data_IF_085161834692
#
_entry.id   IF_085161834692
#
_cell.length_a   1.000
_cell.length_b   1.000
_cell.length_c   1.000
_cell.angle_alpha   90.00
_cell.angle_beta   90.00
_cell.angle_gamma   90.00
#
_symmetry.space_group_name_H-M   'P 1'
#
loop_
_entity.id
_entity.type
_entity.pdbx_description
1 polymer ?
#
# COMPACT_ATOMS: atom_id res chain seq x y z
N UNK A 1 14.86 -5.79 42.73
CA UNK A 1 13.83 -6.08 41.72
C UNK A 1 12.65 -5.24 41.70
N UNK A 2 11.86 -4.61 42.72
CA UNK A 2 10.71 -4.12 42.78
C UNK A 2 11.25 -2.87 42.72
N UNK A 3 12.65 -2.25 43.13
CA UNK A 3 13.29 -1.00 43.42
C UNK A 3 13.69 -0.94 41.97
N UNK A 4 14.05 -1.78 41.29
CA UNK A 4 14.78 -1.84 39.67
C UNK A 4 13.90 -0.88 38.79
N UNK A 5 12.40 -1.68 39.06
CA UNK A 5 11.77 -2.02 37.91
C UNK A 5 10.84 -0.78 38.35
N UNK A 6 10.75 0.16 39.74
CA UNK A 6 9.77 0.94 39.35
C UNK A 6 10.71 2.36 38.99
N UNK A 7 12.38 2.46 38.71
CA UNK A 7 12.45 3.05 37.86
C UNK A 7 12.46 3.12 36.10
N UNK A 8 11.80 2.21 35.24
CA UNK A 8 11.51 2.42 34.15
C UNK A 8 9.64 2.79 34.05
N UNK A 9 9.26 1.97 34.81
CA UNK A 9 7.49 2.64 34.92
C UNK A 9 7.56 4.23 34.22
N UNK A 10 7.54 5.17 35.01
CA UNK A 10 7.31 6.54 33.63
C UNK A 10 7.79 6.68 32.51
N UNK A 11 9.42 6.02 32.05
CA UNK A 11 9.85 6.04 30.76
C UNK A 11 8.90 5.09 29.83
N UNK A 12 8.65 3.90 30.97
CA UNK A 12 7.61 2.85 29.83
C UNK A 12 6.13 3.51 29.77
N UNK A 13 5.22 4.09 30.32
CA UNK A 13 4.58 5.15 30.05
C UNK A 13 4.10 6.42 28.91
N UNK A 14 5.44 7.00 29.31
CA UNK A 14 5.68 8.23 28.02
C UNK A 14 5.42 7.39 26.54
N UNK A 15 6.22 5.94 26.76
CA UNK A 15 6.78 4.91 25.19
C UNK A 15 4.83 4.91 25.02
N UNK A 16 4.74 3.94 25.60
CA UNK A 16 2.60 3.19 25.86
C UNK A 16 2.28 4.73 25.36
N UNK A 17 2.46 5.85 25.95
CA UNK A 17 1.68 6.76 25.18
C UNK A 17 1.76 7.06 23.92
N UNK A 18 3.20 7.56 23.60
CA UNK A 18 3.87 8.08 22.33
C UNK A 18 3.44 6.83 21.33
N UNK A 19 2.96 5.84 21.68
CA UNK A 19 2.35 4.28 20.35
C UNK A 19 1.45 4.89 19.92
N UNK A 20 0.72 5.18 21.34
CA UNK A 20 -0.86 5.58 21.22
C UNK A 20 -1.14 6.54 20.27
N UNK A 21 -0.52 7.64 20.90
CA UNK A 21 -0.54 8.75 20.07
C UNK A 21 0.14 9.14 18.46
N UNK A 22 0.80 7.85 17.84
CA UNK A 22 0.69 7.31 16.41
C UNK A 22 0.35 6.69 15.92
N UNK A 23 -0.46 5.64 16.81
CA UNK A 23 -1.87 5.21 15.92
C UNK A 23 -3.25 5.86 16.06
N UNK A 24 -3.55 6.96 16.70
CA UNK A 24 -4.75 7.69 16.97
C UNK A 24 -4.99 8.90 16.44
N UNK A 25 -3.81 8.68 15.52
CA UNK A 25 -3.39 10.66 14.68
C UNK A 25 -2.93 10.46 13.82
N UNK A 26 -2.28 11.42 13.45
CA UNK A 26 -1.27 11.30 11.63
C UNK A 26 0.11 11.23 12.53
N UNK A 27 0.46 9.85 12.15
CA UNK A 27 2.28 9.46 12.42
C UNK A 27 3.18 10.45 11.90
N UNK A 28 4.05 11.76 12.88
CA UNK A 28 4.78 12.22 12.51
C UNK A 28 6.22 12.18 12.86
N UNK A 29 6.98 12.67 11.72
CA UNK A 29 8.52 12.09 12.23
C UNK A 29 9.06 12.71 13.44
N UNK A 30 8.27 13.55 14.27
CA UNK A 30 8.58 14.13 15.50
C UNK A 30 8.26 13.05 16.42
N UNK A 31 7.02 12.45 16.16
CA UNK A 31 6.43 11.90 17.22
C UNK A 31 7.33 10.35 17.56
N UNK A 32 7.32 9.94 16.23
CA UNK A 32 8.16 8.65 15.67
C UNK A 32 9.68 8.96 16.63
N UNK A 33 10.26 10.28 16.15
CA UNK A 33 11.41 10.20 17.04
C UNK A 33 11.66 10.26 18.45
N UNK A 34 10.34 11.01 18.84
CA UNK A 34 10.55 10.89 20.15
C UNK A 34 10.44 9.50 21.07
N UNK A 35 9.31 8.78 20.49
CA UNK A 35 9.10 7.00 20.51
C UNK A 35 10.10 6.04 20.63
N UNK A 36 10.84 6.41 19.53
CA UNK A 36 12.30 6.26 19.57
C UNK A 36 13.66 5.94 20.18
N UNK A 37 13.66 7.31 20.47
CA UNK A 37 14.78 7.86 21.44
C UNK A 37 14.57 6.95 22.96
N UNK A 38 13.20 6.94 23.42
CA UNK A 38 12.39 6.49 24.37
C UNK A 38 12.86 4.87 24.72
N UNK A 39 12.59 3.99 23.30
CA UNK A 39 12.31 2.91 23.18
C UNK A 39 14.22 2.10 23.38
N UNK A 40 14.87 3.63 22.88
CA UNK A 40 16.64 3.00 22.86
C UNK A 40 16.82 3.50 24.81
N UNK A 41 16.23 4.62 25.12
CA UNK A 41 16.66 4.60 26.55
C UNK A 41 16.41 3.77 27.18
N UNK A 42 15.25 3.08 26.90
CA UNK A 42 14.94 1.76 28.50
C UNK A 42 15.59 1.10 27.51
N UNK A 43 15.67 0.14 26.31
CA UNK A 43 17.13 -0.85 25.98
C UNK A 43 18.39 -0.08 26.75
N UNK A 44 19.00 0.78 26.65
CA UNK A 44 20.42 0.71 27.46
C UNK A 44 19.90 1.02 28.45
N UNK A 45 18.96 1.20 29.43
CA UNK A 45 19.55 1.16 30.70
C UNK A 45 18.91 -0.63 31.24
N UNK A 46 18.03 -1.30 30.39
CA UNK A 46 18.13 -2.79 30.57
C UNK A 46 20.07 -3.32 30.74
N UNK A 47 20.03 -2.92 29.42
CA UNK A 47 21.63 -3.32 28.63
C UNK A 47 22.88 -2.70 30.44
N UNK A 48 22.38 -1.61 31.18
CA UNK A 48 23.32 -0.86 32.13
C UNK A 48 23.13 -2.04 33.19
N UNK A 49 21.95 -1.97 33.63
CA UNK A 49 21.53 -3.28 34.50
C UNK A 49 22.30 -4.85 34.48
N UNK A 50 22.00 -4.82 33.50
CA UNK A 50 22.61 -6.21 33.02
C UNK A 50 24.19 -6.65 32.81
N UNK A 51 25.03 -5.48 32.62
CA UNK A 51 26.63 -4.99 32.91
C UNK A 51 26.88 -5.20 34.20
N UNK A 52 26.09 -4.57 35.06
CA UNK A 52 26.35 -4.19 36.85
C UNK A 52 26.35 -5.48 37.51
N UNK A 53 26.02 -6.16 36.76
CA UNK A 53 25.95 -7.50 37.63
C UNK A 53 24.53 -7.60 38.45
N UNK A 54 23.72 -6.34 38.79
CA UNK A 54 22.33 -6.37 39.52
C UNK A 54 21.51 -7.16 38.59
N UNK A 55 21.31 -7.77 38.06
CA UNK A 55 20.35 -8.39 37.02
C UNK A 55 20.71 -9.99 36.91
N UNK A 56 19.63 -10.28 37.73
CA UNK A 56 18.90 -11.68 37.05
C UNK A 56 19.30 -12.34 35.55
N UNK A 57 19.56 -13.63 35.46
CA UNK A 57 19.12 -14.09 34.11
C UNK A 57 17.45 -13.66 33.51
N UNK A 58 16.86 -13.87 34.34
CA UNK A 58 15.21 -13.30 34.09
C UNK A 58 14.82 -12.00 33.56
N UNK A 59 16.21 -11.17 33.55
CA UNK A 59 16.18 -9.93 32.98
C UNK A 59 16.17 -9.61 31.42
N UNK A 60 17.05 -10.71 30.79
CA UNK A 60 17.56 -11.23 29.42
C UNK A 60 16.23 -10.61 28.41
N UNK A 61 15.38 -11.68 28.55
CA UNK A 61 13.89 -12.03 27.77
C UNK A 61 13.59 -10.13 28.00
N UNK A 62 13.52 -9.50 28.73
CA UNK A 62 12.89 -8.10 28.52
C UNK A 62 13.63 -7.22 27.99
N UNK A 63 15.18 -7.41 28.09
CA UNK A 63 15.70 -6.68 27.29
C UNK A 63 15.90 -7.03 25.97
N UNK A 64 15.93 -8.58 25.44
CA UNK A 64 15.59 -8.70 24.04
C UNK A 64 14.31 -8.27 23.43
N UNK A 65 13.47 -8.44 24.25
CA UNK A 65 12.19 -7.17 23.36
C UNK A 65 12.38 -5.81 23.31
N UNK A 66 12.57 -5.80 24.22
CA UNK A 66 13.19 -3.64 24.48
C UNK A 66 14.26 -3.36 22.94
N UNK A 67 15.51 -4.62 22.97
CA UNK A 67 15.82 -4.09 21.32
C UNK A 67 14.75 -4.59 19.96
N UNK A 68 14.14 -5.34 20.17
CA UNK A 68 12.87 -5.64 19.20
C UNK A 68 11.87 -4.22 18.98
N UNK A 69 11.53 -3.78 20.06
CA UNK A 69 10.64 -2.82 20.30
C UNK A 69 11.42 -1.21 19.29
N UNK A 70 13.08 -1.01 19.77
CA UNK A 70 13.38 -0.04 19.42
C UNK A 70 13.94 0.03 18.21
N UNK A 71 13.98 -1.20 17.84
CA UNK A 71 14.59 -1.42 16.33
C UNK A 71 12.93 -1.26 15.18
N UNK A 72 12.27 -1.49 15.69
CA UNK A 72 10.58 -1.57 15.08
C UNK A 72 10.00 0.28 15.32
N UNK A 73 10.53 0.67 15.93
CA UNK A 73 10.18 1.90 16.02
C UNK A 73 11.24 2.98 15.04
N UNK A 74 12.55 2.33 15.23
CA UNK A 74 13.70 3.07 14.35
C UNK A 74 13.64 3.12 12.69
N UNK A 75 12.67 1.59 12.02
CA UNK A 75 12.52 1.42 11.13
C UNK A 75 11.41 2.59 10.92
N UNK A 76 10.24 2.54 11.43
CA UNK A 76 9.11 2.89 11.50
C UNK A 76 9.31 4.42 11.00
N UNK A 77 10.31 5.12 12.27
CA UNK A 77 10.62 6.67 12.18
C UNK A 77 11.55 6.58 10.80
N UNK A 78 12.20 6.10 10.35
CA UNK A 78 13.03 6.28 8.66
C UNK A 78 12.01 5.79 7.89
N UNK A 79 10.65 5.15 7.68
CA UNK A 79 10.20 4.98 7.24
C UNK A 79 8.94 6.15 6.62
N UNK A 80 8.77 6.97 8.05
CA UNK A 80 8.51 8.23 8.10
C UNK A 80 8.79 9.00 7.42
N UNK A 81 10.23 9.62 7.78
CA UNK A 81 11.43 10.31 7.41
C UNK A 81 11.35 10.11 5.35
N UNK A 82 11.07 8.99 4.81
CA UNK A 82 10.82 8.40 3.35
C UNK A 82 9.59 9.20 2.93
N UNK A 83 8.60 9.61 3.75
CA UNK A 83 7.23 9.39 3.58
C UNK A 83 6.26 8.06 3.15
N UNK A 84 7.01 6.86 3.77
CA UNK A 84 6.63 5.88 4.34
C UNK A 84 5.06 5.99 5.20
N UNK A 85 3.82 5.74 5.59
CA UNK A 85 2.99 6.16 6.57
C UNK A 85 3.14 4.32 7.12
N UNK A 86 3.02 4.24 8.33
CA UNK A 86 3.03 3.21 9.22
C UNK A 86 1.95 2.72 8.82
N UNK A 87 1.97 1.46 8.58
CA UNK A 87 0.96 0.21 8.28
C UNK A 87 0.02 -0.41 9.52
N UNK A 88 -0.55 -1.03 9.35
CA UNK A 88 -1.60 -1.35 10.57
C UNK A 88 -0.32 -2.01 11.56
N UNK A 89 0.01 -2.96 10.39
CA UNK A 89 0.94 -3.71 10.66
C UNK A 89 2.05 -3.70 11.88
N UNK A 90 2.63 -2.73 11.44
CA UNK A 90 3.99 -1.81 12.08
C UNK A 90 3.41 -1.09 13.42
N UNK A 91 1.96 -0.74 13.37
CA UNK A 91 1.55 -1.03 14.69
C UNK A 91 1.22 -1.96 15.45
N UNK A 92 0.85 -2.99 15.31
CA UNK A 92 0.33 -4.41 15.82
C UNK A 92 1.77 -5.00 16.14
N UNK A 93 3.04 -4.70 15.66
CA UNK A 93 4.42 -5.17 16.39
C UNK A 93 4.97 -4.31 17.11
N UNK A 94 4.93 -3.34 16.85
CA UNK A 94 4.78 -2.28 17.99
C UNK A 94 4.12 -2.85 19.68
N UNK A 95 2.86 -3.25 19.01
CA UNK A 95 2.05 -3.66 20.14
C UNK A 95 2.37 -4.60 20.91
N UNK A 96 2.81 -5.63 19.82
CA UNK A 96 3.28 -7.04 20.29
C UNK A 96 4.40 -6.66 21.11
N UNK A 97 5.38 -6.27 20.84
CA UNK A 97 6.72 -5.80 21.41
C UNK A 97 7.25 -5.13 22.75
N UNK A 98 5.55 -3.83 22.57
CA UNK A 98 5.29 -3.43 23.85
C UNK A 98 4.52 -4.05 24.74
N UNK A 99 3.65 -5.26 24.44
CA UNK A 99 3.12 -5.97 25.48
C UNK A 99 4.10 -7.03 26.00
N UNK A 100 4.88 -7.87 25.30
CA UNK A 100 5.97 -8.68 25.34
C UNK A 100 7.14 -8.29 26.86
N UNK A 101 7.38 -6.58 26.54
CA UNK A 101 8.41 -5.93 27.32
C UNK A 101 7.25 -5.61 28.39
N UNK A 102 6.34 -5.64 28.44
CA UNK A 102 5.69 -4.90 29.77
C UNK A 102 5.42 -6.40 30.65
N UNK A 103 5.09 -7.73 29.63
CA UNK A 103 5.11 -9.28 30.36
C UNK A 103 6.41 -9.75 31.56
N UNK A 104 7.59 -9.35 30.47
CA UNK A 104 8.73 -9.39 31.50
C UNK A 104 9.19 -8.41 32.41
N UNK A 105 8.83 -7.29 32.29
CA UNK A 105 9.11 -6.06 33.39
C UNK A 105 7.77 -5.68 34.86
N UNK A 106 6.60 -7.11 34.58
CA UNK A 106 6.01 -7.06 36.17
C UNK A 106 4.86 -5.82 36.69
N UNK A 107 4.86 -4.78 35.62
CA UNK A 107 4.03 -3.74 35.99
C UNK A 107 2.37 -3.73 36.14
N UNK A 108 1.93 -3.36 37.10
CA UNK A 108 0.22 -3.08 37.16
C UNK A 108 -0.49 -3.26 35.95
N UNK A 109 -0.37 -2.67 34.86
CA UNK A 109 -0.82 -2.57 34.05
C UNK A 109 -0.42 -3.85 32.87
N UNK A 110 1.06 -4.22 32.86
CA UNK A 110 0.90 -5.27 32.87
C UNK A 110 0.83 -6.45 33.04
N UNK A 111 0.40 -6.87 34.26
CA UNK A 111 -0.40 -7.67 35.37
C UNK A 111 -1.83 -7.28 34.41
N UNK A 112 -2.32 -6.96 34.63
CA UNK A 112 -3.80 -6.14 33.68
C UNK A 112 -3.89 -7.12 32.44
N UNK A 113 -2.65 -6.76 31.30
CA UNK A 113 -2.50 -7.26 30.69
C UNK A 113 -2.07 -9.09 29.91
N UNK A 114 -1.46 -9.32 31.06
CA UNK A 114 -0.96 -10.55 31.56
C UNK A 114 -2.74 -11.44 31.77
N UNK A 115 -3.46 -10.69 31.68
CA UNK A 115 -4.26 -11.71 31.60
C UNK A 115 -5.67 -11.77 30.10
N UNK A 116 -4.37 -11.43 29.14
CA UNK A 116 -4.94 -11.91 27.81
C UNK A 116 -5.18 -13.32 27.56
N UNK A 117 -5.85 -14.46 27.62
CA UNK A 117 -6.08 -15.59 27.88
C UNK A 117 -5.09 -15.76 26.26
N UNK A 118 -4.16 -16.94 26.50
CA UNK A 118 -3.31 -17.38 24.92
C UNK A 118 -4.57 -17.27 24.30
N UNK A 119 -5.82 -18.32 24.17
CA UNK A 119 -7.02 -18.07 23.14
C UNK A 119 -7.09 -16.55 22.47
N UNK A 120 -7.07 -15.86 23.48
CA UNK A 120 -7.83 -14.26 22.97
C UNK A 120 -6.46 -13.52 22.24
N UNK A 121 -4.80 -14.35 22.54
CA UNK A 121 -3.39 -13.83 21.55
C UNK A 121 -3.72 -14.33 20.37
N UNK A 122 -3.69 -15.45 20.48
CA UNK A 122 -4.23 -16.11 19.10
C UNK A 122 -5.45 -15.53 18.16
N UNK A 123 -6.26 -15.58 18.63
CA UNK A 123 -7.70 -14.98 18.04
C UNK A 123 -6.85 -13.23 17.86
N UNK A 124 -6.03 -12.62 18.35
CA UNK A 124 -5.78 -11.19 17.80
C UNK A 124 -4.99 -11.27 16.49
N UNK A 125 -3.97 -12.82 16.60
CA UNK A 125 -3.00 -12.14 15.71
C UNK A 125 -3.79 -12.89 14.30
N UNK A 126 -4.82 -13.96 14.49
CA UNK A 126 -5.55 -14.29 13.53
C UNK A 126 -6.58 -13.35 12.66
N UNK A 127 -6.86 -12.52 13.28
CA UNK A 127 -7.34 -11.61 12.99
C UNK A 127 -6.89 -10.32 12.26
N UNK A 128 -5.59 -10.32 12.87
CA UNK A 128 -4.54 -9.54 12.61
C UNK A 128 -4.22 -10.38 10.80
N UNK A 129 -3.88 -11.15 10.61
CA UNK A 129 -3.82 -12.11 9.71
C UNK A 129 -4.91 -11.98 8.38
N UNK A 130 -5.90 -12.21 9.27
CA UNK A 130 -7.04 -11.69 8.08
C UNK A 130 -7.35 -10.61 7.56
N UNK A 131 -7.05 -10.17 8.39
CA UNK A 131 -6.90 -8.28 8.24
C UNK A 131 -6.57 -7.79 7.01
N UNK A 132 -4.99 -8.28 6.68
CA UNK A 132 -3.98 -8.02 6.12
C UNK A 132 -4.12 -8.59 4.49
N UNK A 133 -4.66 -9.74 5.01
CA UNK A 133 -5.21 -10.31 3.90
C UNK A 133 -6.47 -9.70 2.96
N UNK A 134 -7.43 -9.68 3.45
CA UNK A 134 -8.51 -8.99 2.93
C UNK A 134 -8.51 -7.55 2.82
N UNK A 135 -7.40 -7.06 3.38
CA UNK A 135 -8.24 -5.40 3.20
C UNK A 135 -6.71 -4.47 2.80
N UNK A 136 -5.32 -5.59 2.57
CA UNK A 136 -4.52 -4.88 2.15
C UNK A 136 -4.01 -5.83 0.47
N UNK A 137 -3.75 -7.12 0.86
CA UNK A 137 -3.04 -8.11 -0.08
C UNK A 137 -4.55 -8.50 -1.39
N UNK A 138 -5.51 -8.38 -1.11
CA UNK A 138 -6.55 -8.82 -2.23
C UNK A 138 -7.39 -7.34 -2.77
N UNK A 139 -6.51 -6.21 -2.21
CA UNK A 139 -7.04 -5.01 -2.39
C UNK A 139 -5.88 -4.66 -3.98
N UNK A 140 -4.45 -4.94 -4.11
CA UNK A 140 -3.84 -5.03 -4.88
C UNK A 140 -3.69 -6.16 -5.47
N UNK A 141 -4.96 -7.39 -5.35
CA UNK A 141 -4.87 -8.29 -6.37
C UNK A 141 -6.05 -7.91 -7.27
N UNK A 142 -6.73 -7.41 -6.83
CA UNK A 142 -8.08 -7.14 -7.66
C UNK A 142 -7.72 -5.93 -8.33
N UNK A 143 -7.15 -4.97 -7.88
CA UNK A 143 -6.45 -3.93 -8.52
C UNK A 143 -5.56 -4.27 -9.74
N UNK A 144 -4.53 -5.47 -9.93
CA UNK A 144 -3.56 -5.13 -10.37
C UNK A 144 -4.71 -6.30 -11.89
N UNK A 145 -5.21 -7.16 -11.18
CA UNK A 145 -6.41 -7.73 -12.10
C UNK A 145 -7.29 -6.97 -12.86
N UNK A 146 -7.89 -5.75 -12.79
CA UNK A 146 -8.20 -4.50 -13.58
C UNK A 146 -7.76 -4.33 -14.03
N UNK A 147 -6.33 -3.66 -13.84
CA UNK A 147 -5.85 -3.19 -14.88
C UNK A 147 -5.19 -3.97 -15.63
N UNK A 148 -4.64 -5.21 -15.19
CA UNK A 148 -4.50 -5.75 -16.52
C UNK A 148 -5.15 -6.62 -17.88
N UNK A 149 -6.41 -6.33 -17.14
CA UNK A 149 -7.88 -6.85 -17.89
C UNK A 149 -7.95 -5.64 -18.74
N UNK A 150 -8.03 -4.34 -18.30
CA UNK A 150 -7.83 -2.90 -19.20
C UNK A 150 -6.63 -3.08 -20.56
N UNK A 151 -5.45 -3.29 -19.81
CA UNK A 151 -4.14 -3.17 -21.00
C UNK A 151 -4.39 -4.52 -21.61
N UNK A 152 -4.88 -5.85 -21.42
CA UNK A 152 -5.32 -6.88 -22.51
C UNK A 152 -6.29 -6.25 -23.68
N UNK A 153 -7.37 -6.07 -23.14
CA UNK A 153 -8.41 -4.91 -23.76
C UNK A 153 -7.46 -3.93 -24.66
N UNK A 154 -7.13 -3.33 -24.40
CA UNK A 154 -6.39 -2.08 -25.56
C UNK A 154 -4.79 -2.86 -26.39
N UNK A 155 -4.44 -3.98 -25.76
CA UNK A 155 -3.61 -4.68 -26.63
C UNK A 155 -4.37 -5.00 -27.79
N UNK A 156 -5.44 -6.05 -27.25
CA UNK A 156 -5.94 -7.04 -28.32
C UNK A 156 -7.33 -6.15 -29.31
N UNK A 157 -7.69 -4.91 -29.14
CA UNK A 157 -8.60 -4.48 -29.62
C UNK A 157 -7.81 -3.17 -30.51
N UNK A 158 -6.80 -2.53 -30.01
CA UNK A 158 -6.36 -1.20 -30.31
C UNK A 158 -4.92 -1.86 -31.43
N UNK A 159 -3.84 -2.21 -30.54
CA UNK A 159 -2.22 -2.74 -30.83
C UNK A 159 -2.57 -3.67 -32.11
N UNK A 160 -3.29 -4.54 -31.69
CA UNK A 160 -3.42 -6.14 -32.91
C UNK A 160 -3.84 -5.67 -34.01
N UNK A 161 -5.02 -4.74 -33.95
CA UNK A 161 -5.59 -4.09 -35.30
C UNK A 161 -5.24 -2.87 -35.78
N UNK A 162 -3.52 -1.96 -35.15
CA UNK A 162 -3.06 -0.86 -35.34
C UNK A 162 -2.91 -1.10 -36.72
N UNK A 163 -2.12 -2.16 -37.36
CA UNK A 163 -1.52 -2.22 -38.64
C UNK A 163 -2.43 -2.44 -39.91
N UNK A 164 -4.06 -2.45 -39.36
CA UNK A 164 -4.83 -2.98 -40.72
C UNK A 164 -5.46 -1.56 -40.80
N UNK A 165 -5.24 -0.59 -39.80
CA UNK A 165 -5.76 0.83 -39.72
C UNK A 165 -4.47 1.98 -40.16
N UNK A 166 -3.07 1.43 -40.89
CA UNK A 166 -2.63 2.19 -41.64
C UNK A 166 -2.31 1.71 -43.06
N UNK A 167 -2.01 2.40 -44.19
CA UNK A 167 -2.09 2.18 -45.02
C UNK A 167 -0.88 2.96 -45.91
N UNK A 168 -0.47 2.80 -46.85
CA UNK A 168 0.14 3.91 -47.83
C UNK A 168 -0.68 4.07 -49.49
N UNK A 169 -0.96 4.97 -50.01
CA UNK A 169 -1.25 5.44 -51.43
C UNK A 169 -0.42 4.41 -52.08
N UNK A 170 -0.33 4.28 -53.68
CA UNK A 170 -0.03 3.84 -54.77
C UNK A 170 1.13 4.21 -54.62
N UNK A 171 2.00 5.38 -54.58
CA UNK A 171 3.44 5.56 -54.56
C UNK A 171 4.08 5.89 -53.32
N UNK A 172 3.42 5.23 -52.05
CA UNK A 172 4.29 5.24 -51.05
C UNK A 172 4.75 6.59 -50.37
N UNK A 173 4.44 7.51 -50.99
CA UNK A 173 4.89 9.18 -50.16
C UNK A 173 3.66 9.62 -49.43
N UNK A 174 2.44 9.10 -49.39
CA UNK A 174 1.55 9.22 -47.89
C UNK A 174 0.93 7.95 -47.68
N UNK A 175 1.02 8.35 -46.26
CA UNK A 175 0.33 7.62 -45.31
C UNK A 175 -1.58 7.90 -45.19
N UNK A 176 -2.56 6.58 -45.28
CA UNK A 176 -3.56 7.19 -44.64
C UNK A 176 -4.07 6.44 -43.27
N UNK A 177 -4.39 6.89 -42.57
CA UNK A 177 -4.93 6.45 -41.34
C UNK A 177 -6.21 6.44 -40.97
N UNK A 178 -6.82 5.02 -40.72
CA UNK A 178 -8.24 4.82 -40.40
C UNK A 178 -8.68 5.39 -39.15
N UNK A 179 -8.41 6.87 -39.16
CA UNK A 179 -8.94 7.55 -37.61
C UNK A 179 -10.55 7.19 -36.59
N UNK A 180 -11.37 6.95 -37.81
CA UNK A 180 -12.54 6.19 -37.20
C UNK A 180 -12.55 5.24 -36.94
N UNK A 181 -11.79 4.04 -37.41
CA UNK A 181 -11.81 2.84 -36.94
C UNK A 181 -11.19 2.82 -35.49
N UNK A 182 -9.63 3.34 -35.79
CA UNK A 182 -8.93 4.08 -34.25
C UNK A 182 -9.56 4.43 -33.02
N UNK A 183 -10.24 5.58 -33.51
CA UNK A 183 -11.02 5.97 -32.45
C UNK A 183 -12.48 5.30 -32.00
N UNK A 184 -13.20 4.26 -32.65
CA UNK A 184 -14.00 3.90 -32.29
C UNK A 184 -13.82 2.82 -31.43
N UNK A 185 -12.35 2.14 -31.32
CA UNK A 185 -11.67 0.92 -30.38
C UNK A 185 -11.35 1.61 -28.95
N UNK A 186 -10.90 2.90 -28.92
CA UNK A 186 -10.62 3.96 -28.19
C UNK A 186 -11.45 3.91 -26.93
N UNK A 187 -12.50 4.68 -27.91
CA UNK A 187 -13.80 4.90 -26.98
C UNK A 187 -14.97 4.09 -26.34
N UNK A 188 -14.87 2.82 -26.91
CA UNK A 188 -15.21 1.31 -26.11
C UNK A 188 -14.45 1.46 -25.26
N UNK A 189 -13.37 1.31 -25.15
CA UNK A 189 -12.38 0.72 -24.02
C UNK A 189 -12.79 1.64 -22.72
N UNK A 190 -12.80 3.34 -23.57
CA UNK A 190 -13.24 4.90 -22.47
C UNK A 190 -14.37 4.58 -21.53
N UNK A 191 -15.30 3.78 -22.31
CA UNK A 191 -16.79 3.65 -22.25
C UNK A 191 -16.71 2.37 -21.37
N UNK A 192 -16.22 0.94 -21.60
CA UNK A 192 -15.81 -0.36 -20.74
C UNK A 192 -15.44 0.35 -19.60
N UNK A 193 -14.24 0.67 -19.46
CA UNK A 193 -13.48 0.68 -18.30
C UNK A 193 -13.36 2.23 -17.77
N UNK A 194 -14.46 3.39 -17.70
CA UNK A 194 -14.62 4.32 -17.50
C UNK A 194 -15.61 4.26 -16.68
N UNK A 195 -15.99 5.45 -15.73
CA UNK A 195 -17.22 5.78 -14.71
C UNK A 195 -18.23 5.54 -16.00
N UNK A 196 -19.86 5.40 -15.71
CA UNK A 196 -20.96 5.34 -16.06
C UNK A 196 -21.34 7.05 -16.12
N UNK A 197 -22.54 7.64 -17.07
CA UNK A 197 -22.80 8.85 -17.31
C UNK A 197 -23.50 9.37 -15.86
N UNK A 198 -23.01 10.61 -15.79
CA UNK A 198 -23.10 11.37 -14.10
C UNK A 198 -21.88 10.28 -13.07
N UNK A 199 -20.71 9.90 -13.60
CA UNK A 199 -19.75 9.40 -12.91
C UNK A 199 -20.69 8.07 -12.14
N UNK A 200 -21.49 7.47 -12.77
CA UNK A 200 -21.91 6.09 -12.05
C UNK A 200 -20.87 5.19 -11.98
N UNK A 201 -21.31 4.40 -10.54
CA UNK A 201 -20.20 3.09 -10.72
C UNK A 201 -20.25 2.05 -11.68
N UNK A 202 -19.20 2.09 -11.97
CA UNK A 202 -18.62 0.75 -13.07
C UNK A 202 -17.59 0.16 -12.21
N UNK A 203 -17.89 -1.03 -11.70
CA UNK A 203 -16.94 -2.29 -11.35
C UNK A 203 -15.81 -2.43 -12.06
N UNK A 204 -15.69 -2.13 -13.33
CA UNK A 204 -14.49 -2.58 -14.02
C UNK A 204 -13.40 -1.02 -13.80
N UNK A 205 -14.13 -0.04 -13.63
CA UNK A 205 -13.28 1.14 -13.64
C UNK A 205 -12.74 1.78 -12.49
N UNK A 206 -13.75 0.96 -11.34
CA UNK A 206 -13.19 1.00 -10.11
C UNK A 206 -11.45 0.02 -9.40
N UNK A 207 -10.68 1.12 -9.32
CA UNK A 207 -9.20 0.27 -8.82
C UNK A 207 -9.69 0.29 -6.99
N UNK A 208 -10.43 1.12 -6.07
CA UNK A 208 -10.35 1.21 -4.88
C UNK A 208 -11.79 1.57 -4.61
N UNK A 209 -12.79 1.35 -3.41
CA UNK A 209 -12.44 0.28 -2.82
C UNK A 209 -13.02 -1.43 -3.65
N UNK A 210 -12.09 -2.45 -3.54
CA UNK A 210 -12.75 -3.91 -4.00
C UNK A 210 -14.76 -3.45 -4.36
N UNK A 211 -15.30 -2.85 -3.38
CA UNK A 211 -16.87 -3.15 -3.84
C UNK A 211 -16.89 -1.55 -3.23
N UNK A 212 -18.07 -0.86 -3.63
CA UNK A 212 -18.62 0.46 -3.71
C UNK A 212 -18.04 1.31 -3.50
N UNK A 213 -17.86 2.23 -2.58
CA UNK A 213 -17.12 3.92 -2.70
C UNK A 213 -16.66 3.97 -1.18
N UNK A 214 -16.09 5.00 -0.71
CA UNK A 214 -15.15 5.38 0.46
C UNK A 214 -15.09 6.99 0.41
N UNK A 215 -14.47 7.30 1.64
CA UNK A 215 -14.43 8.59 1.32
C UNK A 215 -13.24 9.19 0.58
N UNK A 216 -13.05 10.12 0.81
CA UNK A 216 -12.49 11.34 -0.29
C UNK A 216 -11.13 10.92 0.18
N UNK A 217 -10.24 11.02 1.55
CA UNK A 217 -9.44 11.11 2.09
C UNK A 217 -8.89 9.07 1.51
N UNK A 218 -9.74 8.15 2.59
CA UNK A 218 -8.96 7.43 1.63
C UNK A 218 -8.90 7.41 0.02
N UNK A 219 -10.06 7.62 -0.67
CA UNK A 219 -9.43 7.19 -2.17
C UNK A 219 -8.03 7.95 -2.54
N UNK A 220 -7.94 9.04 -1.63
CA UNK A 220 -6.57 10.08 -2.25
C UNK A 220 -5.16 9.12 -1.65
N UNK A 221 -5.12 8.75 -0.55
CA UNK A 221 -4.34 7.90 0.25
C UNK A 221 -3.90 6.82 -0.79
N UNK A 222 -5.12 5.85 -1.12
CA UNK A 222 -5.18 4.67 -2.04
C UNK A 222 -4.42 5.13 -3.56
N UNK A 223 -4.59 6.47 -4.71
CA UNK A 223 -4.65 7.08 -5.84
C UNK A 223 -3.26 7.19 -5.29
N UNK A 224 -2.46 8.16 -3.95
CA UNK A 224 -1.11 8.34 -4.28
C UNK A 224 -0.33 6.95 -4.02
N UNK A 225 -0.65 6.16 -2.72
CA UNK A 225 0.26 4.64 -3.21
C UNK A 225 0.15 3.70 -3.98
N UNK A 226 -0.72 4.08 -4.74
CA UNK A 226 -0.48 3.39 -6.09
C UNK A 226 0.37 4.34 -7.22
N UNK A 227 0.87 5.23 -7.11
CA UNK A 227 1.38 6.43 -8.10
C UNK A 227 0.69 6.94 -9.02
N UNK A 228 -0.75 6.82 -8.34
CA UNK A 228 -1.46 7.50 -9.55
C UNK A 228 -1.88 8.63 -9.63
N UNK A 229 -2.70 9.61 -10.84
CA UNK A 229 -2.75 10.89 -10.73
C UNK A 229 -3.76 11.72 -9.69
N UNK A 230 -3.45 12.23 -8.98
CA UNK A 230 -4.33 12.51 -8.18
C UNK A 230 -4.50 14.56 -7.66
N UNK A 231 -3.63 14.48 -9.11
CA UNK A 231 -3.93 16.30 -9.29
C UNK A 231 -5.47 16.43 -9.92
N UNK A 232 -5.81 17.85 -10.34
CA UNK A 232 -6.78 18.13 -11.29
C UNK A 232 -5.99 18.39 -12.35
N UNK A 233 -5.14 19.12 -12.36
CA UNK A 233 -4.23 19.50 -13.84
C UNK A 233 -4.03 17.56 -14.59
N UNK A 234 -3.89 16.95 -14.14
CA UNK A 234 -3.39 15.27 -14.54
C UNK A 234 -4.43 14.47 -14.83
N UNK A 235 -6.21 15.04 -14.44
CA UNK A 235 -7.00 14.14 -14.47
C UNK A 235 -7.17 13.09 -13.57
N UNK A 236 -7.86 13.68 -12.16
CA UNK A 236 -7.40 12.81 -11.08
C UNK A 236 -8.29 11.57 -11.38
N UNK A 237 -7.81 10.72 -10.66
CA UNK A 237 -8.04 9.61 -10.76
C UNK A 237 -8.87 9.16 -9.59
N UNK A 238 -9.08 9.88 -8.68
CA UNK A 238 -10.15 9.78 -7.48
C UNK A 238 -11.20 10.74 -7.61
N UNK A 239 -12.24 9.80 -8.00
CA UNK A 239 -13.46 10.66 -8.71
C UNK A 239 -14.91 10.28 -7.76
N UNK A 240 -15.36 11.25 -7.50
CA UNK A 240 -16.88 11.26 -7.20
C UNK A 240 -17.48 10.26 -7.45
N UNK A 241 -18.49 9.09 -6.90
CA UNK A 241 -19.36 8.10 -7.57
C UNK A 241 -20.84 7.76 -6.67
N UNK A 242 -21.92 8.22 -6.89
CA UNK A 242 -22.21 8.97 -8.26
C UNK A 242 -21.91 10.80 -7.71
N UNK A 243 -21.78 11.58 -8.85
CA UNK A 243 -21.71 12.71 -9.08
C UNK A 243 -22.29 13.49 -7.78
N UNK A 244 -21.64 13.87 -6.86
CA UNK A 244 -22.60 15.09 -6.00
C UNK A 244 -23.22 14.01 -5.04
N UNK A 245 -22.60 12.82 -4.88
CA UNK A 245 -22.51 11.96 -3.58
C UNK A 245 -22.19 12.20 -2.14
N UNK A 246 -20.97 12.57 -2.23
CA UNK A 246 -20.24 12.93 -1.38
C UNK A 246 -19.30 11.56 -1.07
N UNK A 247 -19.01 10.65 -1.97
CA UNK A 247 -18.52 9.33 -1.58
C UNK A 247 -17.77 9.01 -2.94
N UNK A 248 -16.43 8.32 -2.95
CA UNK A 248 -14.98 8.61 -3.80
C UNK A 248 -14.67 7.36 -4.03
N UNK A 249 -14.14 6.92 -5.21
CA UNK A 249 -13.90 5.87 -5.80
C UNK A 249 -12.13 5.90 -6.47
N UNK A 250 -11.17 5.24 -6.08
CA UNK A 250 -10.26 5.34 -7.50
C UNK A 250 -10.41 4.42 -8.30
N UNK A 251 -10.18 5.38 -9.63
CA UNK A 251 -10.24 4.82 -11.12
C UNK A 251 -9.27 4.37 -11.58
N UNK A 252 -9.31 3.57 -13.22
CA UNK A 252 -8.07 3.38 -13.77
C UNK A 252 -7.93 4.86 -14.65
N UNK A 253 -6.69 4.76 -14.71
CA UNK A 253 -6.18 6.28 -15.83
C UNK A 253 -6.17 5.77 -17.47
N UNK A 254 -7.20 6.56 -16.78
CA UNK A 254 -7.71 6.46 -18.81
C UNK A 254 -7.54 7.85 -19.31
N UNK A 255 -6.79 8.93 -18.72
CA UNK A 255 -5.70 10.18 -19.38
C UNK A 255 -5.01 9.65 -20.52
N UNK A 256 -4.62 8.40 -20.67
CA UNK A 256 -3.28 8.45 -22.06
C UNK A 256 -4.62 7.79 -23.26
N UNK A 257 -5.51 7.08 -22.89
CA UNK A 257 -6.92 6.85 -23.43
C UNK A 257 -7.51 8.30 -24.17
N UNK A 258 -7.48 9.44 -23.74
CA UNK A 258 -8.29 10.35 -23.88
C UNK A 258 -7.22 11.48 -24.79
N UNK A 259 -5.65 11.19 -24.61
CA UNK A 259 -4.88 11.99 -25.50
C UNK A 259 -4.65 11.28 -26.39
N UNK A 260 -4.52 10.05 -26.62
CA UNK A 260 -4.81 9.33 -28.26
C UNK A 260 -5.75 9.55 -28.60
N UNK A 261 -7.23 9.93 -27.94
CA UNK A 261 -8.09 10.13 -29.30
C UNK A 261 -8.27 11.78 -29.44
N UNK A 262 -7.75 12.55 -28.18
CA UNK A 262 -7.56 14.14 -28.91
C UNK A 262 -6.29 13.86 -29.77
N UNK A 263 -5.06 13.28 -29.39
CA UNK A 263 -4.41 13.37 -30.70
C UNK A 263 -5.06 13.37 -32.22
N UNK A 264 -5.77 12.32 -32.22
CA UNK A 264 -6.62 11.75 -33.72
C UNK A 264 -7.04 13.17 -33.99
N UNK A 265 -8.04 13.28 -33.16
CA UNK A 265 -8.82 14.89 -33.84
C UNK A 265 -7.99 15.90 -33.89
N UNK A 266 -6.77 15.86 -33.59
CA UNK A 266 -5.95 17.24 -33.93
C UNK A 266 -5.04 16.84 -35.35
N UNK A 267 -5.39 15.46 -36.12
CA UNK A 267 -4.53 14.93 -37.14
C UNK A 267 -5.47 15.96 -38.68
N UNK A 268 -4.23 16.44 -39.21
CA UNK A 268 -5.30 17.10 -40.55
C UNK A 268 -5.66 16.26 -41.64
N UNK A 269 -6.68 16.57 -42.44
CA UNK A 269 -7.92 15.96 -43.20
C UNK A 269 -8.43 15.00 -42.26
N UNK A 270 -8.21 14.68 -40.77
CA UNK A 270 -8.69 13.56 -40.39
C UNK A 270 -7.78 11.78 -40.67
N UNK A 271 -7.11 12.22 -41.15
CA UNK A 271 -5.88 11.46 -40.49
C UNK A 271 -5.57 10.70 -42.39
N UNK A 272 -5.98 11.22 -43.08
CA UNK A 272 -5.86 11.22 -44.97
C UNK A 272 -4.72 11.63 -45.38
N UNK A 273 -4.01 11.53 -46.00
CA UNK A 273 -2.99 11.99 -47.11
C UNK A 273 -1.47 12.36 -45.50
N UNK A 274 -1.47 12.23 -44.83
CA UNK A 274 -0.02 12.53 -43.65
C UNK A 274 0.98 12.23 -44.46
N UNK A 275 1.77 13.02 -44.35
CA UNK A 275 2.89 12.89 -45.28
C UNK A 275 3.90 12.05 -43.67
N UNK A 276 5.13 11.62 -44.15
CA UNK A 276 5.48 10.69 -42.85
C UNK A 276 6.25 11.42 -41.84
N UNK A 277 6.14 12.85 -41.51
CA UNK A 277 6.57 13.74 -40.79
C UNK A 277 5.78 13.64 -39.57
N UNK A 278 4.25 14.10 -40.41
CA UNK A 278 3.36 14.19 -39.37
C UNK A 278 2.89 12.61 -38.93
N UNK A 279 3.16 11.62 -39.48
CA UNK A 279 2.35 10.42 -39.36
C UNK A 279 3.39 9.94 -38.24
N UNK A 280 5.10 10.08 -38.26
CA UNK A 280 6.07 9.46 -37.45
C UNK A 280 5.53 10.40 -35.97
N UNK A 281 5.65 12.12 -36.06
CA UNK A 281 5.29 12.58 -34.74
C UNK A 281 3.73 12.15 -34.20
N UNK A 282 2.49 11.51 -34.78
CA UNK A 282 1.86 11.37 -34.53
C UNK A 282 1.57 10.49 -33.70
N UNK A 283 2.71 8.60 -34.54
CA UNK A 283 3.25 7.64 -33.67
C UNK A 283 3.42 7.62 -32.55
N UNK A 284 5.14 8.57 -32.21
CA UNK A 284 5.75 8.84 -31.17
C UNK A 284 4.20 9.42 -29.74
N UNK A 285 3.91 10.12 -30.43
CA UNK A 285 2.67 10.53 -29.35
C UNK A 285 1.85 9.71 -28.92
N UNK A 286 1.24 8.39 -29.73
CA UNK A 286 0.49 7.23 -29.80
C UNK A 286 0.95 6.51 -28.57
N UNK A 287 2.63 6.44 -28.86
CA UNK A 287 3.57 5.24 -28.45
C UNK A 287 3.61 5.70 -27.08
N UNK A 288 4.23 7.41 -26.86
CA UNK A 288 4.59 7.47 -25.52
C UNK A 288 3.13 7.41 -24.84
N UNK A 289 1.70 7.61 -25.05
CA UNK A 289 0.65 7.37 -23.89
C UNK A 289 0.98 5.79 -24.06
N UNK A 290 0.87 4.49 -24.95
CA UNK A 290 0.80 3.09 -24.59
C UNK A 290 2.07 2.57 -23.36
N UNK A 291 3.50 3.31 -23.71
CA UNK A 291 4.18 3.35 -22.96
C UNK A 291 3.93 4.07 -21.14
N UNK A 292 3.28 4.99 -21.17
CA UNK A 292 2.51 5.16 -19.53
C UNK A 292 1.90 4.16 -18.96
N UNK A 293 0.80 3.82 -20.02
CA UNK A 293 -0.12 2.55 -19.75
C UNK A 293 0.85 1.55 -19.08
N UNK A 294 1.64 0.89 -19.95
CA UNK A 294 2.57 -0.43 -19.47
C UNK A 294 3.78 0.38 -18.23
N UNK A 295 4.11 1.27 -17.97
CA UNK A 295 4.73 1.76 -16.77
C UNK A 295 4.38 1.86 -15.86
N UNK A 296 2.60 2.30 -15.50
CA UNK A 296 1.82 1.97 -14.58
C UNK A 296 1.41 0.59 -14.20
N UNK A 297 1.24 -0.64 -15.49
CA UNK A 297 0.77 -1.87 -15.04
C UNK A 297 2.19 -2.65 -14.74
N UNK A 298 3.92 -1.78 -14.93
CA UNK A 298 4.57 -2.27 -13.97
C UNK A 298 4.72 -2.08 -12.58
N UNK A 299 4.06 -0.94 -12.40
CA UNK A 299 4.69 -0.27 -11.12
C UNK A 299 3.34 -1.04 -10.21
N UNK A 300 2.18 -0.97 -11.11
CA UNK A 300 0.99 -1.35 -9.89
C UNK A 300 1.25 -2.95 -9.78
N UNK A 301 1.81 -3.78 -10.20
CA UNK A 301 2.60 -5.36 -10.53
C UNK A 301 3.76 -5.16 -9.34
N UNK A 302 4.68 -4.59 -9.49
CA UNK A 302 5.48 -4.28 -8.73
C UNK A 302 5.23 -3.88 -7.23
N UNK A 303 4.25 -3.22 -6.81
CA UNK A 303 3.78 -2.94 -5.14
C UNK A 303 2.68 -3.97 -5.06
N UNK A 304 2.23 -4.41 -5.82
CA UNK A 304 1.83 -6.27 -5.26
C UNK A 304 2.51 -7.49 -5.40
N UNK A 305 3.24 -7.38 -5.71
CA UNK A 305 4.72 -8.04 -5.57
C UNK A 305 5.43 -7.69 -4.09
N UNK A 306 5.48 -6.52 -3.69
CA UNK A 306 6.01 -6.07 -2.24
C UNK A 306 4.82 -6.49 -1.42
N UNK A 307 3.69 -5.70 -1.45
CA UNK A 307 2.56 -6.14 -1.08
C UNK A 307 2.53 -7.96 -0.41
N UNK A 308 2.78 -9.17 -1.00
CA UNK A 308 2.39 -10.47 -1.28
C UNK A 308 3.58 -10.63 -0.35
N UNK A 309 4.79 -10.20 -0.55
CA UNK A 309 6.13 -10.17 0.28
C UNK A 309 6.31 -9.82 1.81
N UNK A 310 5.22 -9.04 1.67
CA UNK A 310 5.25 -7.86 3.25
C UNK A 310 3.88 -9.42 4.03
N UNK A 311 3.21 -9.46 3.18
CA UNK A 311 2.13 -10.80 3.97
C UNK A 311 2.47 -11.93 4.24
N UNK A 312 3.91 -12.43 3.28
CA UNK A 312 4.23 -13.98 3.45
C UNK A 312 5.49 -13.22 4.65
N UNK A 313 6.12 -12.28 5.09
CA UNK A 313 7.03 -12.19 5.55
C UNK A 313 6.30 -12.21 7.09
N UNK A 314 4.62 -11.65 7.32
CA UNK A 314 4.01 -11.51 8.63
C UNK A 314 3.86 -13.08 8.92
N UNK A 315 3.47 -14.29 7.97
CA UNK A 315 3.09 -15.15 8.37
C UNK A 315 3.88 -15.85 8.67
N UNK A 316 5.60 -16.02 8.12
CA UNK A 316 6.75 -16.51 8.40
C UNK A 316 6.95 -16.02 10.17
N UNK A 317 6.97 -14.66 10.65
CA UNK A 317 7.14 -13.91 11.74
C UNK A 317 5.87 -14.57 12.61
N UNK A 318 4.47 -14.68 12.43
CA UNK A 318 3.88 -15.62 13.53
C UNK A 318 3.51 -17.05 13.55
N UNK A 319 4.48 -17.65 12.76
CA UNK A 319 4.95 -19.17 12.51
C UNK A 319 6.04 -19.07 13.68
N UNK A 320 7.20 -18.80 13.58
CA UNK A 320 7.62 -18.52 14.50
C UNK A 320 7.73 -18.29 15.99
N UNK A 321 6.77 -17.62 15.74
CA UNK A 321 5.73 -16.95 17.46
C UNK A 321 5.15 -18.28 17.59
N UNK A 322 4.57 -18.69 17.02
CA UNK A 322 3.90 -19.96 16.96
C UNK A 322 4.64 -21.21 18.11
N UNK A 323 5.84 -21.84 16.74
CA UNK A 323 7.00 -22.57 17.52
C UNK A 323 7.22 -22.20 18.78
N UNK A 324 7.69 -20.79 18.85
CA UNK A 324 8.06 -20.17 20.11
C UNK A 324 7.23 -20.44 21.22
N UNK A 325 6.47 -20.45 21.18
CA UNK A 325 5.09 -20.54 22.14
C UNK A 325 5.12 -22.10 22.58
N UNK A 326 4.66 -22.61 21.79
CA UNK A 326 5.14 -24.23 21.84
C UNK A 326 5.99 -24.80 22.29
N UNK A 327 7.33 -24.55 22.27
CA UNK A 327 8.77 -24.83 22.69
C UNK A 327 8.29 -24.14 24.04
N UNK A 328 7.98 -23.19 24.79
CA UNK A 328 7.78 -22.52 26.06
C UNK A 328 6.84 -23.39 26.73
N UNK A 329 5.24 -23.31 25.83
CA UNK A 329 4.49 -23.90 26.80
C UNK A 329 4.82 -25.78 26.96
N UNK A 330 5.70 -26.41 25.84
CA UNK A 330 6.44 -27.64 26.08
C UNK A 330 6.99 -27.71 27.73
N UNK A 331 8.02 -26.63 27.62
CA UNK A 331 8.92 -26.33 28.96
C UNK A 331 7.85 -26.17 30.17
N UNK A 332 7.05 -25.40 29.93
CA UNK A 332 6.16 -25.49 31.02
C UNK A 332 5.43 -26.78 31.29
N UNK A 333 4.65 -27.60 30.35
CA UNK A 333 3.85 -28.22 30.85
C UNK A 333 5.00 -29.87 31.32
N UNK A 334 5.64 -29.89 30.77
CA UNK A 334 7.07 -30.65 31.54
C UNK A 334 7.21 -30.48 32.85
N UNK A 335 6.15 -30.67 33.63
CA UNK A 335 6.59 -31.61 34.64
C UNK A 335 6.04 -32.91 34.41
#
# INVERSE_FOLDING_TARGET
MIDTLNRFSPGFTALSQDIAALKSGAPTLDKADEASRQAASLRDGLDSLLQAGDATPELKPARDAAVKLADALTAMRDGIAKGMLPTADDFARLELDLHLLQGHLGTEQGQKLLTIPDSELWQKIADGINGINNNYLKVYEELVGKYTAFYQAFSDRVLAELGSWISSNDKGDKITLNVSSLKDALEKLKTEFGLGANGAYNEKAVLFPRSGTTTQREAEQWAKELGLPTSPADKSCVQESPKGSGQFVVVLDISPIDNMIKALNDLPNGGKDLDNAKFQSWKAGFDSQEEKMKNTLQTLTQKYSNANSLFDNLVKVLSGTISSCLETAKAFLHI
#
